data_IF_212807312446
#
_entry.id   IF_212807312446
#
_cell.length_a   1.000
_cell.length_b   1.000
_cell.length_c   1.000
_cell.angle_alpha   90.00
_cell.angle_beta   90.00
_cell.angle_gamma   90.00
#
_symmetry.space_group_name_H-M   'P 1'
#
loop_
_entity.id
_entity.type
_entity.pdbx_description
1 polymer ?
#
# COMPACT_ATOMS: atom_id res chain seq x y z
N UNK A 1 -5.15 -20.48 -10.06
CA UNK A 1 -6.37 -19.55 -10.77
C UNK A 1 -5.62 -18.56 -10.10
N UNK A 2 -5.98 -17.22 -11.34
CA UNK A 2 -5.25 -16.33 -11.20
C UNK A 2 -5.67 -15.10 -10.07
N UNK A 3 -4.91 -14.56 -9.12
CA UNK A 3 -4.88 -13.99 -8.01
C UNK A 3 -4.48 -12.21 -8.23
N UNK A 4 -5.17 -11.42 -7.68
CA UNK A 4 -4.60 -9.90 -7.29
C UNK A 4 -2.85 -9.70 -7.81
N UNK A 5 -1.92 -10.92 -6.91
CA UNK A 5 -0.95 -11.06 -6.87
C UNK A 5 0.27 -11.18 -8.22
N UNK A 6 -0.43 -11.50 -8.89
CA UNK A 6 -0.19 -11.92 -10.36
C UNK A 6 -0.51 -10.35 -11.08
N UNK A 7 -0.81 -9.33 -10.88
CA UNK A 7 -0.40 -8.00 -11.26
C UNK A 7 0.09 -6.41 -10.85
N UNK A 8 0.04 -6.89 -9.75
CA UNK A 8 0.85 -6.04 -8.78
C UNK A 8 2.22 -6.21 -8.24
N UNK A 9 2.87 -5.41 -8.22
CA UNK A 9 4.18 -6.00 -7.18
C UNK A 9 4.15 -4.54 -6.80
N UNK A 10 5.09 -4.33 -5.01
CA UNK A 10 5.80 -3.94 -4.64
C UNK A 10 6.89 -3.19 -4.69
N UNK A 11 7.65 -2.13 -4.50
CA UNK A 11 8.53 -1.63 -4.38
C UNK A 11 8.73 -1.01 -2.95
N UNK A 12 9.47 -1.07 -1.82
CA UNK A 12 9.61 -0.31 -0.87
C UNK A 12 10.91 0.05 -0.53
N UNK A 13 10.52 0.92 0.41
CA UNK A 13 11.99 1.75 1.15
C UNK A 13 11.81 2.05 2.22
N UNK A 14 12.84 2.69 3.08
CA UNK A 14 12.42 3.88 3.78
C UNK A 14 12.96 5.00 3.49
N UNK A 15 13.06 6.75 3.94
CA UNK A 15 13.43 7.59 3.87
C UNK A 15 13.64 8.11 4.69
N UNK A 16 14.33 9.54 5.10
CA UNK A 16 13.59 10.30 5.86
C UNK A 16 12.78 11.74 5.88
N UNK A 17 11.68 11.52 6.50
CA UNK A 17 10.78 12.40 6.32
C UNK A 17 11.30 13.33 6.90
N UNK A 18 11.03 14.79 5.99
CA UNK A 18 11.78 15.82 6.51
C UNK A 18 10.92 17.03 7.60
N UNK A 19 11.57 17.42 8.66
CA UNK A 19 11.11 17.59 9.74
C UNK A 19 12.02 17.99 11.16
N UNK A 20 11.74 18.92 12.08
CA UNK A 20 13.05 19.09 12.98
C UNK A 20 12.93 17.85 14.01
N UNK A 21 12.33 16.43 13.65
CA UNK A 21 12.19 15.49 14.72
C UNK A 21 12.38 14.61 13.45
N UNK A 22 14.01 13.59 13.71
CA UNK A 22 14.60 12.65 12.79
C UNK A 22 12.78 11.80 12.55
N UNK A 23 12.25 12.07 12.05
CA UNK A 23 11.31 11.06 11.58
C UNK A 23 11.33 10.15 9.73
N UNK A 24 11.08 8.81 10.33
CA UNK A 24 11.19 8.19 9.05
C UNK A 24 9.72 7.83 8.32
N UNK A 25 10.07 7.77 6.96
CA UNK A 25 8.73 7.03 6.36
C UNK A 25 8.99 6.22 5.79
N UNK A 26 7.84 5.00 5.13
CA UNK A 26 7.33 3.60 4.57
C UNK A 26 7.29 4.11 3.40
N UNK A 27 7.87 4.14 2.10
CA UNK A 27 7.68 4.75 1.19
C UNK A 27 7.28 3.35 0.09
N UNK A 28 5.91 2.82 -0.28
CA UNK A 28 5.73 2.01 -1.11
C UNK A 28 5.06 2.51 -2.35
N UNK A 29 5.76 2.39 -3.74
CA UNK A 29 5.34 2.08 -4.84
C UNK A 29 4.59 0.99 -5.33
N UNK A 30 3.48 0.89 -5.84
CA UNK A 30 2.95 0.29 -6.50
C UNK A 30 2.70 -0.10 -7.87
N UNK A 31 3.70 -1.14 -8.24
CA UNK A 31 4.14 -1.67 -9.71
C UNK A 31 2.93 -2.21 -10.12
N UNK A 32 1.75 -1.87 -10.93
CA UNK A 32 0.44 -2.30 -11.53
C UNK A 32 0.62 -2.51 -12.94
N UNK A 33 0.39 -3.89 -13.67
CA UNK A 33 -0.03 -4.25 -15.00
C UNK A 33 -0.98 -3.56 -15.75
N UNK A 34 -0.07 -3.25 -16.40
CA UNK A 34 -1.03 -2.30 -18.09
C UNK A 34 -2.44 -3.13 -17.86
N UNK A 35 -3.30 -2.50 -17.84
CA UNK A 35 -5.01 -2.37 -17.98
C UNK A 35 -5.55 -3.20 -16.81
N UNK A 36 -5.54 -3.06 -15.93
CA UNK A 36 -5.47 -3.14 -14.17
C UNK A 36 -5.36 -1.87 -13.34
N UNK A 37 -5.75 -1.55 -12.16
CA UNK A 37 -5.76 -0.95 -11.39
C UNK A 37 -6.18 -1.55 -9.88
N UNK A 38 -5.81 -1.04 -8.87
CA UNK A 38 -6.28 -1.66 -7.70
C UNK A 38 -7.17 -0.42 -7.03
N UNK A 39 -8.44 -0.85 -6.03
CA UNK A 39 -8.89 0.31 -5.35
C UNK A 39 -8.36 1.19 -4.68
N UNK A 40 -8.72 2.38 -4.54
CA UNK A 40 -7.80 3.30 -3.65
C UNK A 40 -8.58 3.23 -1.93
N UNK A 41 -7.70 3.65 -1.00
CA UNK A 41 -8.38 3.88 0.03
C UNK A 41 -8.49 5.39 0.62
N UNK A 42 -9.54 5.77 1.11
CA UNK A 42 -11.08 4.99 1.37
C UNK A 42 -11.66 4.42 0.02
N UNK A 43 -12.29 3.28 0.08
CA UNK A 43 -12.92 2.29 -1.07
C UNK A 43 -13.91 3.19 -1.65
N UNK A 44 -14.33 3.51 -2.53
CA UNK A 44 -15.32 4.64 -3.55
C UNK A 44 -16.76 3.67 -2.86
N UNK A 45 -16.89 2.54 -2.97
CA UNK A 45 -18.03 1.68 -1.92
C UNK A 45 -17.74 0.84 -0.87
N UNK A 46 -18.28 0.45 -0.39
CA UNK A 46 -18.32 -0.44 1.06
C UNK A 46 -17.61 -1.81 1.08
N UNK A 47 -18.61 -2.60 -0.85
CA UNK A 47 -18.16 -3.99 -0.62
C UNK A 47 -16.76 -3.74 -1.71
N UNK A 48 -16.36 -2.26 -1.79
CA UNK A 48 -14.95 -2.57 -2.78
C UNK A 48 -13.54 -2.88 -1.62
N UNK A 49 -12.85 -4.07 -1.80
CA UNK A 49 -11.54 -4.09 -1.31
C UNK A 49 -10.58 -3.04 -1.75
N UNK A 50 -10.11 -2.08 -0.79
CA UNK A 50 -9.69 -1.04 -0.54
C UNK A 50 -7.77 -1.77 -0.40
N UNK A 51 -7.09 -0.80 -1.35
CA UNK A 51 -5.42 -1.18 -0.66
C UNK A 51 -5.31 -0.69 0.63
N UNK A 52 -4.28 -1.73 1.32
CA UNK A 52 -4.31 -1.83 2.83
C UNK A 52 -2.79 -1.81 2.86
N UNK A 53 -2.33 -1.07 3.58
CA UNK A 53 -0.53 -1.01 4.01
C UNK A 53 -0.73 -1.30 5.37
N UNK A 54 -0.06 -2.43 5.93
CA UNK A 54 0.19 -2.76 7.49
C UNK A 54 2.16 -2.92 8.00
N UNK A 55 2.54 -2.88 8.56
CA UNK A 55 3.82 -2.97 8.77
C UNK A 55 3.74 -3.99 10.50
N UNK A 56 4.92 -4.86 10.44
CA UNK A 56 5.03 -5.45 11.82
C UNK A 56 6.75 -5.53 11.52
N UNK A 57 6.90 -5.17 12.93
CA UNK A 57 8.36 -5.41 13.57
C UNK A 57 8.62 -6.74 14.59
N UNK A 58 9.56 -7.28 14.44
CA UNK A 58 9.84 -8.44 15.63
C UNK A 58 8.29 -9.57 15.82
N UNK A 59 7.64 -9.41 14.95
CA UNK A 59 6.22 -10.19 14.77
C UNK A 59 4.91 -9.15 15.37
N UNK A 60 5.19 -8.09 15.75
CA UNK A 60 4.27 -7.25 16.03
C UNK A 60 3.57 -6.39 15.59
N UNK A 61 2.45 -5.82 15.14
CA UNK A 61 1.93 -5.07 14.37
C UNK A 61 2.30 -3.58 14.90
N UNK A 62 2.56 -2.66 13.75
CA UNK A 62 2.97 -0.93 14.71
C UNK A 62 1.97 -0.19 13.61
N UNK A 63 1.44 0.28 14.25
CA UNK A 63 0.54 1.64 14.14
C UNK A 63 1.39 2.76 12.79
N UNK A 64 0.89 2.50 11.48
CA UNK A 64 0.98 3.69 10.85
C UNK A 64 -0.09 4.74 10.98
N UNK A 65 0.73 5.95 10.47
CA UNK A 65 0.02 7.37 10.03
C UNK A 65 0.18 7.27 8.66
N UNK A 66 -0.80 7.53 7.86
CA UNK A 66 -0.47 6.35 5.99
C UNK A 66 -1.51 7.75 5.86
N UNK A 67 -0.89 8.62 4.97
CA UNK A 67 -1.22 9.39 4.02
C UNK A 67 -1.94 8.46 2.48
N UNK A 68 -2.56 8.05 2.45
CA UNK A 68 -3.30 7.35 0.88
C UNK A 68 -3.33 8.79 0.27
N UNK A 69 -2.51 8.55 -0.86
CA UNK A 69 -2.99 9.58 -1.60
C UNK A 69 -4.05 9.61 -2.26
N UNK A 70 -5.10 10.56 -2.92
CA UNK A 70 -6.13 10.54 -3.74
C UNK A 70 -6.11 9.52 -4.71
N UNK A 71 -7.05 8.92 -5.06
CA UNK A 71 -7.21 7.50 -6.37
C UNK A 71 -7.20 8.41 -7.13
N UNK A 72 -7.40 7.86 -8.74
CA UNK A 72 -7.52 8.73 -10.11
C UNK A 72 -9.18 8.41 -9.97
N UNK A 73 -9.74 9.01 -10.57
CA UNK A 73 -11.37 8.47 -11.31
C UNK A 73 -11.29 7.29 -12.65
N UNK A 74 -11.20 6.13 -12.12
CA UNK A 74 -11.20 5.49 -13.52
C UNK A 74 -12.13 5.62 -14.63
N UNK A 75 -13.14 6.46 -14.49
CA UNK A 75 -14.53 6.35 -15.60
C UNK A 75 -15.41 5.18 -15.49
N UNK A 76 -15.11 4.29 -14.47
CA UNK A 76 -16.17 3.02 -13.58
C UNK A 76 -17.21 3.75 -13.32
N UNK A 77 -18.38 3.69 -13.11
CA UNK A 77 -19.49 3.79 -12.49
C UNK A 77 -20.21 2.58 -12.08
N UNK A 78 -20.09 2.35 -10.81
CA UNK A 78 -20.70 1.47 -9.94
C UNK A 78 -21.67 1.92 -9.13
N UNK A 79 -23.34 1.34 -9.35
CA UNK A 79 -24.28 2.05 -8.35
C UNK A 79 -24.01 3.79 -8.63
N UNK A 80 -24.28 4.13 -9.92
CA UNK A 80 -24.16 5.52 -9.51
C UNK A 80 -22.67 6.27 -9.13
N UNK A 81 -22.01 5.42 -8.65
CA UNK A 81 -20.61 6.24 -7.63
C UNK A 81 -19.39 5.62 -9.29
N UNK A 82 -18.86 7.01 -9.29
CA UNK A 82 -17.47 7.34 -9.94
C UNK A 82 -16.47 6.41 -9.08
N UNK A 83 -16.17 5.07 -9.48
CA UNK A 83 -14.42 4.66 -8.66
C UNK A 83 -13.28 5.21 -9.00
N UNK A 84 -12.76 5.27 -7.34
CA UNK A 84 -11.44 5.78 -7.44
C UNK A 84 -10.45 4.51 -6.99
N UNK A 85 -9.50 4.24 -8.04
CA UNK A 85 -8.67 3.55 -8.00
C UNK A 85 -6.87 4.21 -7.76
N UNK A 86 -6.03 3.21 -7.84
CA UNK A 86 -4.95 3.57 -8.15
C UNK A 86 -4.36 2.82 -9.49
N UNK A 87 -3.38 3.88 -9.72
CA UNK A 87 -2.83 3.03 -11.26
C UNK A 87 -1.52 2.68 -10.77
N UNK A 88 -0.45 2.30 -12.03
CA UNK A 88 0.99 2.33 -11.94
C UNK A 88 1.86 3.40 -11.69
N UNK A 89 2.48 3.14 -10.85
CA UNK A 89 3.73 4.31 -9.76
C UNK A 89 3.05 4.97 -8.98
N UNK A 90 1.64 4.55 -8.34
CA UNK A 90 0.93 4.94 -6.87
C UNK A 90 2.35 4.90 -5.71
N UNK A 91 2.52 6.16 -5.00
CA UNK A 91 3.34 6.04 -4.30
C UNK A 91 2.44 5.85 -2.31
N UNK A 92 2.79 4.79 -1.60
CA UNK A 92 2.01 5.26 -0.18
C UNK A 92 3.50 5.33 -0.01
N UNK A 93 2.92 6.71 1.24
CA UNK A 93 3.48 7.33 2.31
C UNK A 93 3.02 6.95 4.01
N UNK A 94 3.74 6.32 4.35
CA UNK A 94 3.05 6.16 6.01
C UNK A 94 4.49 6.39 7.18
N UNK A 95 4.27 7.20 8.13
CA UNK A 95 5.28 7.64 9.17
C UNK A 95 4.85 6.81 10.21
N UNK A 96 6.61 6.22 10.16
CA UNK A 96 6.97 5.53 11.54
C UNK A 96 7.16 6.72 12.63
N UNK A 97 5.90 6.22 13.38
CA UNK A 97 6.20 7.43 15.04
C UNK A 97 7.61 7.10 15.67
N UNK A 98 8.27 7.72 16.56
CA UNK A 98 9.70 7.28 17.12
C UNK A 98 9.78 5.88 17.92
N UNK A 99 8.79 5.48 18.48
CA UNK A 99 8.46 4.34 18.83
C UNK A 99 8.93 2.65 18.08
N UNK A 100 8.19 3.01 16.96
CA UNK A 100 8.15 2.39 15.75
C UNK A 100 9.76 2.18 15.17
N UNK A 101 10.33 3.66 15.07
CA UNK A 101 11.60 3.30 14.32
C UNK A 101 12.97 2.90 15.30
N UNK A 102 12.50 2.89 16.82
CA UNK A 102 13.52 2.30 17.79
C UNK A 102 13.37 0.74 17.98
N UNK A 103 11.93 0.38 17.53
CA UNK A 103 11.88 -0.98 17.25
C UNK A 103 12.72 -1.61 16.26
N UNK A 104 12.42 -0.94 15.09
CA UNK A 104 13.02 -1.08 13.66
C UNK A 104 14.35 -0.95 13.78
N UNK A 105 15.26 -0.26 14.52
CA UNK A 105 16.55 -0.18 14.45
C UNK A 105 17.12 -1.19 15.50
N UNK A 106 16.67 -1.49 16.71
CA UNK A 106 17.04 -2.90 17.25
C UNK A 106 16.20 -4.06 16.59
N UNK A 107 15.20 -4.09 16.41
CA UNK A 107 15.00 -5.21 15.35
C UNK A 107 15.83 -5.87 14.02
N UNK A 108 16.30 -4.79 13.27
CA UNK A 108 17.24 -4.72 12.06
C UNK A 108 16.48 -5.13 10.89
N UNK A 109 15.35 -5.12 11.10
CA UNK A 109 13.94 -5.60 9.98
C UNK A 109 12.92 -5.02 10.18
N UNK A 110 11.86 -4.78 9.38
CA UNK A 110 10.67 -4.59 9.38
C UNK A 110 10.01 -5.19 8.10
N UNK A 111 8.64 -6.20 8.57
CA UNK A 111 7.78 -6.81 8.15
C UNK A 111 6.74 -5.62 6.97
N UNK A 112 6.79 -5.51 5.67
CA UNK A 112 5.94 -4.49 5.09
C UNK A 112 4.85 -5.55 4.41
N UNK A 113 3.40 -5.33 4.49
CA UNK A 113 1.99 -6.19 3.95
C UNK A 113 1.27 -5.13 3.52
N UNK A 114 1.11 -5.32 2.17
CA UNK A 114 0.11 -4.63 1.33
C UNK A 114 -1.05 -5.31 0.94
N UNK A 115 -2.36 -5.66 1.24
CA UNK A 115 -3.50 -5.88 0.51
C UNK A 115 -4.62 -5.25 -0.17
N UNK A 116 -4.41 -5.68 -1.74
CA UNK A 116 -5.09 -5.15 -2.70
C UNK A 116 -5.88 -6.56 -3.41
N UNK A 117 -7.15 -5.35 -4.06
CA UNK A 117 -7.73 -6.55 -5.17
C UNK A 117 -7.20 -5.48 -6.80
N UNK A 118 -7.09 -6.37 -7.30
CA UNK A 118 -6.87 -6.27 -8.73
C UNK A 118 -7.92 -5.97 -9.57
N UNK A 119 -8.53 -5.10 -10.71
CA UNK A 119 -9.60 -5.15 -11.49
C UNK A 119 -9.08 -5.01 -12.39
N UNK A 120 -9.16 -5.60 -13.56
CA UNK A 120 -8.64 -5.03 -15.56
C UNK A 120 -10.04 -3.70 -15.38
N UNK A 121 -9.87 -3.13 -16.26
CA UNK A 121 -10.36 -1.77 -17.25
C UNK A 121 -11.53 -2.37 -17.32
N UNK A 122 -11.76 -4.10 -17.91
CA UNK A 122 -12.70 -4.66 -18.68
C UNK A 122 -13.78 -4.70 -17.24
N UNK A 123 -13.76 -4.61 -16.46
CA UNK A 123 -14.31 -4.50 -15.07
C UNK A 123 -14.32 -5.81 -14.31
N UNK A 124 -13.11 -6.92 -14.90
CA UNK A 124 -12.70 -8.62 -14.22
C UNK A 124 -11.96 -8.02 -13.01
N UNK A 125 -12.54 -8.40 -11.63
CA UNK A 125 -11.82 -8.42 -10.32
C UNK A 125 -11.15 -9.37 -10.36
N UNK A 126 -10.22 -9.57 -9.35
CA UNK A 126 -9.32 -11.47 -9.27
C UNK A 126 -9.79 -11.17 -7.84
N UNK A 127 -9.72 -12.19 -7.02
CA UNK A 127 -9.75 -12.50 -5.42
C UNK A 127 -8.39 -11.29 -5.36
N UNK A 128 -8.66 -10.90 -3.57
CA UNK A 128 -7.85 -10.31 -3.08
C UNK A 128 -6.50 -10.85 -2.67
N UNK A 129 -5.32 -10.39 -2.52
CA UNK A 129 -4.13 -10.86 -2.21
C UNK A 129 -3.53 -9.77 -1.23
N UNK A 130 -2.14 -10.57 -0.55
CA UNK A 130 -1.27 -9.83 0.25
C UNK A 130 0.04 -9.75 -0.22
N UNK A 131 0.69 -8.80 -0.97
CA UNK A 131 1.78 -8.37 -1.00
C UNK A 131 3.08 -8.42 0.13
N UNK A 132 3.89 -9.19 0.37
CA UNK A 132 4.96 -8.68 1.69
C UNK A 132 6.04 -8.40 0.93
N UNK A 133 6.93 -7.47 1.99
CA UNK A 133 8.33 -7.09 1.71
C UNK A 133 8.93 -7.18 3.25
N UNK A 134 10.43 -7.41 2.60
CA UNK A 134 11.22 -7.28 4.01
C UNK A 134 12.19 -6.33 3.84
N UNK A 135 11.82 -5.15 4.69
CA UNK A 135 12.90 -4.13 4.31
C UNK A 135 13.60 -4.04 5.72
N UNK A 136 15.48 -4.55 5.77
CA UNK A 136 15.97 -4.72 6.26
C UNK A 136 16.62 -2.99 6.89
N UNK A 137 17.00 -2.53 7.95
CA UNK A 137 17.47 -1.68 8.61
C UNK A 137 19.26 -1.27 8.11
N UNK A 138 19.42 -0.64 7.31
CA UNK A 138 20.58 -0.18 6.98
C UNK A 138 20.87 0.80 8.02
N UNK A 139 22.45 0.45 8.87
CA UNK A 139 23.07 1.46 9.54
C UNK A 139 23.88 2.52 8.87
#
# INVERSE_FOLDING_TARGET
>A
MPSSADKVRITARIEPAGGQAASSAVMVRLDIRKGWHVNANPASLPFLIPTVEKVSIAGKPVALDIAYPRGRNSHIVLQGTAIRVYDDGTVLKALLSRQAQDRFKAAGRLILAVTVQSCSDKGICLPPATLTSNLPHHS
#
